data_IF_324486252669
#
_entry.id   IF_324486252669
#
_cell.length_a   1.000
_cell.length_b   1.000
_cell.length_c   1.000
_cell.angle_alpha   90.00
_cell.angle_beta   90.00
_cell.angle_gamma   90.00
#
_symmetry.space_group_name_H-M   'P 1'
#
loop_
_entity.id
_entity.type
_entity.pdbx_description
1 polymer ?
#
# COMPACT_ATOMS: atom_id res chain seq x y z
N UNK A 1 17.54 8.32 54.83
CA UNK A 1 18.27 9.76 54.90
C UNK A 1 19.95 9.96 54.10
N UNK A 2 19.92 10.41 53.07
CA UNK A 2 21.18 10.58 52.58
C UNK A 2 21.79 11.59 53.78
N UNK A 3 23.42 11.36 53.07
CA UNK A 3 24.30 12.01 52.39
C UNK A 3 25.32 11.31 52.04
N UNK A 4 26.15 11.38 51.09
CA UNK A 4 27.53 11.37 50.70
C UNK A 4 27.54 12.74 49.65
N UNK A 5 28.81 13.45 50.32
CA UNK A 5 29.37 14.68 49.43
C UNK A 5 30.84 15.13 50.57
N UNK A 6 31.48 15.54 49.69
CA UNK A 6 33.17 15.64 49.71
C UNK A 6 34.21 14.21 48.96
N UNK A 7 35.29 14.64 48.52
CA UNK A 7 35.98 15.98 48.13
C UNK A 7 36.71 15.34 47.00
N UNK A 8 37.51 16.20 45.79
CA UNK A 8 38.32 15.64 44.82
C UNK A 8 39.74 15.91 45.03
N UNK A 9 40.48 14.85 44.15
CA UNK A 9 42.17 15.15 44.92
C UNK A 9 42.77 14.85 43.23
N UNK A 10 43.99 16.22 43.38
CA UNK A 10 44.98 15.81 42.78
C UNK A 10 45.91 15.78 41.59
N UNK A 11 45.99 16.03 40.45
CA UNK A 11 46.96 15.69 39.38
C UNK A 11 48.01 15.41 40.16
N UNK A 12 49.13 14.53 39.76
CA UNK A 12 50.42 14.20 39.70
C UNK A 12 50.93 15.24 38.26
N UNK A 13 52.21 15.70 38.41
CA UNK A 13 52.84 15.82 37.16
C UNK A 13 53.84 14.88 36.33
N UNK A 14 54.07 15.27 35.31
CA UNK A 14 55.47 15.16 34.19
C UNK A 14 55.21 13.81 33.61
N UNK A 15 55.13 13.83 32.38
CA UNK A 15 55.89 12.88 31.60
C UNK A 15 56.20 11.67 31.50
N UNK A 16 55.53 10.55 30.76
CA UNK A 16 56.02 9.85 29.85
C UNK A 16 54.87 9.48 28.92
N UNK A 17 54.94 8.96 27.55
CA UNK A 17 54.75 8.63 26.51
C UNK A 17 53.61 7.44 27.01
N UNK A 18 52.39 8.06 26.16
CA UNK A 18 51.68 7.16 25.56
C UNK A 18 51.72 5.51 24.82
N UNK A 19 51.29 4.83 25.72
CA UNK A 19 51.52 3.34 25.11
C UNK A 19 50.60 3.34 23.66
N UNK A 20 51.90 3.39 22.61
CA UNK A 20 51.27 3.33 21.00
C UNK A 20 50.03 2.08 21.04
N UNK A 21 48.79 1.98 20.33
CA UNK A 21 48.09 0.83 20.07
C UNK A 21 48.61 0.11 19.46
N UNK A 22 49.00 -1.03 19.80
CA UNK A 22 49.12 -2.34 19.64
C UNK A 22 48.44 -3.09 18.18
N UNK A 23 48.83 -3.31 16.59
CA UNK A 23 47.76 -3.47 16.04
C UNK A 23 47.36 -4.96 16.42
N UNK A 24 46.52 -5.56 15.94
CA UNK A 24 45.38 -6.49 16.04
C UNK A 24 46.20 -7.48 15.29
N UNK A 25 46.74 -8.92 15.97
CA UNK A 25 46.71 -9.77 15.06
C UNK A 25 45.87 -9.85 13.87
N UNK A 26 46.55 -10.09 12.58
CA UNK A 26 45.71 -10.41 11.63
C UNK A 26 45.58 -11.81 12.20
N UNK A 27 43.85 -11.93 11.66
CA UNK A 27 43.59 -13.59 11.81
C UNK A 27 43.74 -14.00 10.60
N UNK A 28 44.37 -15.37 10.77
CA UNK A 28 44.48 -16.48 9.85
C UNK A 28 43.59 -16.36 8.72
N UNK A 29 44.45 -16.82 7.55
CA UNK A 29 43.52 -16.84 6.02
C UNK A 29 42.71 -18.39 6.92
N UNK A 30 41.74 -18.02 6.16
CA UNK A 30 40.74 -19.31 6.33
C UNK A 30 40.94 -20.44 5.74
N UNK A 31 40.35 -21.80 6.43
CA UNK A 31 40.91 -22.94 5.93
C UNK A 31 40.39 -23.34 4.61
N UNK A 32 41.38 -23.50 3.67
CA UNK A 32 40.85 -23.72 2.11
C UNK A 32 39.96 -24.97 2.82
N UNK A 33 38.66 -25.31 1.77
CA UNK A 33 37.99 -26.34 1.15
C UNK A 33 36.94 -26.90 2.22
N UNK A 34 35.84 -25.66 2.10
CA UNK A 34 34.41 -26.52 2.42
C UNK A 34 33.26 -25.58 1.96
N UNK A 35 32.71 -26.15 0.88
CA UNK A 35 31.71 -25.35 -0.17
C UNK A 35 31.39 -23.75 -0.05
N UNK A 36 32.07 -23.32 -1.50
CA UNK A 36 31.07 -21.81 -2.07
C UNK A 36 29.95 -22.77 -3.21
N UNK A 37 29.11 -23.67 -2.77
CA UNK A 37 27.90 -24.59 -3.52
C UNK A 37 26.77 -24.34 -2.69
N UNK A 38 26.10 -23.49 -1.96
CA UNK A 38 24.97 -23.12 -1.20
C UNK A 38 24.36 -22.14 -0.98
N UNK A 39 25.07 -21.12 -2.13
CA UNK A 39 24.10 -19.73 -2.29
C UNK A 39 23.26 -19.98 -4.02
N UNK A 40 23.32 -21.21 -4.85
CA UNK A 40 22.92 -21.23 -6.08
C UNK A 40 21.31 -21.94 -6.94
N UNK A 41 20.66 -22.09 -5.61
CA UNK A 41 19.75 -22.87 -5.57
C UNK A 41 18.84 -21.95 -5.17
N UNK A 42 18.84 -20.58 -4.95
CA UNK A 42 17.40 -19.75 -4.67
C UNK A 42 16.51 -19.70 -6.20
N UNK A 43 15.28 -20.05 -6.00
CA UNK A 43 14.17 -20.23 -6.70
C UNK A 43 14.57 -18.79 -8.15
N UNK A 44 14.60 -19.05 -8.97
CA UNK A 44 14.40 -18.27 -10.08
C UNK A 44 13.28 -17.66 -10.10
N UNK A 45 13.74 -16.28 -10.49
CA UNK A 45 12.45 -15.28 -10.08
C UNK A 45 12.04 -15.72 -11.45
N UNK A 46 10.61 -16.11 -11.81
CA UNK A 46 9.53 -16.60 -12.65
C UNK A 46 8.03 -16.21 -12.64
N UNK A 47 7.87 -15.46 -14.14
CA UNK A 47 6.22 -14.70 -13.67
C UNK A 47 5.20 -16.10 -13.43
N UNK A 48 4.58 -15.93 -12.45
CA UNK A 48 3.55 -17.22 -12.32
C UNK A 48 2.59 -17.07 -12.94
N UNK A 49 2.14 -15.52 -13.10
CA UNK A 49 0.90 -15.65 -13.55
C UNK A 49 0.54 -13.97 -14.65
N UNK A 50 -0.32 -13.89 -15.57
CA UNK A 50 -0.70 -12.82 -15.88
C UNK A 50 -1.69 -12.74 -15.69
N UNK A 51 -2.56 -11.49 -14.89
CA UNK A 51 -3.83 -10.63 -14.82
C UNK A 51 -4.61 -9.63 -15.76
N UNK A 52 -5.09 -9.82 -16.07
CA UNK A 52 -5.96 -8.40 -17.18
C UNK A 52 -7.37 -8.68 -16.59
N UNK A 53 -8.23 -7.32 -16.39
CA UNK A 53 -9.25 -6.94 -16.55
C UNK A 53 -10.03 -7.66 -17.26
N UNK A 54 -11.83 -8.38 -16.76
CA UNK A 54 -12.23 -8.82 -17.45
C UNK A 54 -13.04 -8.25 -19.08
N UNK A 55 -12.99 -6.89 -18.95
CA UNK A 55 -13.28 -5.61 -19.99
C UNK A 55 -12.49 -4.46 -20.39
N UNK A 56 -10.77 -5.04 -20.25
CA UNK A 56 -9.80 -3.99 -20.89
C UNK A 56 -10.14 -3.65 -21.78
N UNK A 57 -10.50 -2.33 -21.50
CA UNK A 57 -10.56 -1.12 -22.68
C UNK A 57 -9.57 -0.67 -23.12
N UNK A 58 -9.35 0.64 -24.01
CA UNK A 58 -8.49 1.80 -23.99
C UNK A 58 -8.30 3.29 -22.89
N UNK A 59 -7.24 3.13 -22.02
CA UNK A 59 -7.10 3.95 -21.52
C UNK A 59 -7.79 3.96 -19.82
N UNK A 60 -8.25 2.54 -19.85
CA UNK A 60 -8.90 2.27 -18.21
C UNK A 60 -7.59 1.89 -17.18
N UNK A 61 -6.67 2.43 -17.77
CA UNK A 61 -5.24 1.73 -17.01
C UNK A 61 -5.10 1.03 -15.71
N UNK A 62 -5.95 -0.17 -16.12
CA UNK A 62 -5.91 -1.06 -15.06
C UNK A 62 -4.47 -1.84 -14.20
N UNK A 63 -4.02 -1.32 -13.18
CA UNK A 63 -2.88 -1.99 -13.07
C UNK A 63 -2.03 -0.39 -12.33
N UNK A 64 -2.83 0.90 -12.62
CA UNK A 64 -2.31 1.88 -12.03
C UNK A 64 -1.93 2.06 -10.90
N UNK A 65 -3.05 1.10 -9.65
CA UNK A 65 -2.95 0.82 -8.44
C UNK A 65 -2.90 -0.38 -8.42
N UNK A 66 -2.21 -1.27 -7.45
CA UNK A 66 -2.12 -2.57 -6.77
C UNK A 66 -2.36 -2.32 -5.44
N UNK A 67 -2.99 -3.27 -4.45
CA UNK A 67 -2.88 -3.94 -3.20
C UNK A 67 -3.07 -5.21 -2.98
N UNK A 68 -1.81 -5.93 -1.72
CA UNK A 68 -2.08 -7.59 -2.11
C UNK A 68 -1.89 -7.62 -0.27
N UNK A 69 -2.52 -8.52 0.09
CA UNK A 69 -3.26 -9.36 1.43
C UNK A 69 -3.52 -10.74 1.51
N UNK A 70 -2.89 -11.54 1.68
CA UNK A 70 -2.59 -13.05 1.66
C UNK A 70 -2.76 -13.42 0.07
N UNK A 71 -3.57 -14.02 -0.33
CA UNK A 71 -3.82 -14.72 -1.15
C UNK A 71 -5.16 -13.49 -2.16
N UNK A 72 -5.51 -12.41 -1.80
CA UNK A 72 -6.30 -11.58 -2.20
C UNK A 72 -5.57 -10.42 -3.05
N UNK A 73 -5.78 -10.25 -4.58
CA UNK A 73 -4.92 -8.93 -5.23
C UNK A 73 -6.39 -7.90 -5.43
N UNK A 74 -5.54 -6.29 -5.67
CA UNK A 74 -6.38 -5.71 -5.43
C UNK A 74 -6.24 -4.79 -7.01
N UNK A 75 -6.51 -4.34 -7.61
CA UNK A 75 -6.16 -3.73 -8.84
C UNK A 75 -7.18 -2.66 -9.14
N UNK A 76 -6.51 -1.54 -9.14
CA UNK A 76 -7.42 -0.16 -9.66
C UNK A 76 -7.58 -0.04 -10.99
N UNK A 77 -8.53 0.46 -11.64
CA UNK A 77 -8.26 1.18 -13.06
C UNK A 77 -9.17 2.57 -12.91
N UNK A 78 -8.69 3.12 -12.12
CA UNK A 78 -9.53 5.01 -12.05
C UNK A 78 -10.43 5.60 -12.90
N UNK A 79 -10.12 5.00 -14.25
CA UNK A 79 -10.12 5.67 -15.77
C UNK A 79 -11.51 4.85 -16.38
N UNK A 80 -11.79 3.58 -15.86
CA UNK A 80 -13.08 2.75 -16.19
C UNK A 80 -14.19 3.33 -16.50
N UNK A 81 -14.61 3.03 -17.60
CA UNK A 81 -15.87 3.96 -18.02
C UNK A 81 -17.15 3.36 -17.75
N UNK A 82 -17.49 2.44 -17.22
CA UNK A 82 -18.87 1.14 -17.55
C UNK A 82 -19.81 2.36 -16.57
N UNK A 83 -21.14 2.34 -16.87
CA UNK A 83 -22.08 3.15 -15.89
C UNK A 83 -22.60 1.97 -14.86
N UNK A 84 -22.04 0.59 -14.48
CA UNK A 84 -22.47 -0.06 -13.37
C UNK A 84 -22.62 0.73 -12.29
N UNK A 85 -22.86 0.12 -11.41
CA UNK A 85 -22.94 0.49 -10.01
C UNK A 85 -22.98 -1.15 -9.53
N UNK A 86 -22.26 -0.59 -7.79
CA UNK A 86 -21.96 -1.69 -6.57
C UNK A 86 -20.90 -2.86 -7.27
N UNK A 87 -21.24 -3.95 -6.88
CA UNK A 87 -20.44 -5.50 -7.40
C UNK A 87 -20.86 -6.19 -8.69
N UNK A 88 -20.20 -6.24 -9.15
CA UNK A 88 -20.27 -7.42 -10.57
C UNK A 88 -21.45 -6.90 -11.33
N UNK A 89 -22.28 -5.24 -11.63
CA UNK A 89 -22.70 -5.23 -12.61
C UNK A 89 -22.30 -5.11 -13.97
N UNK A 90 -22.69 -4.33 -14.97
CA UNK A 90 -22.72 -5.02 -16.42
C UNK A 90 -21.68 -3.74 -16.71
N UNK A 91 -20.73 -4.08 -17.16
CA UNK A 91 -19.41 -3.48 -17.46
C UNK A 91 -19.43 -2.50 -19.03
N UNK A 92 -20.06 -2.48 -19.05
CA UNK A 92 -20.84 -1.55 -20.44
C UNK A 92 -20.90 -0.08 -20.42
N UNK A 93 -20.06 0.44 -21.16
CA UNK A 93 -19.41 2.29 -21.01
C UNK A 93 -21.15 3.46 -20.87
N UNK A 94 -20.69 3.78 -19.94
CA UNK A 94 -21.97 4.63 -20.14
C UNK A 94 -21.46 6.20 -18.66
N UNK A 95 -20.49 5.78 -18.04
CA UNK A 95 -20.08 7.04 -17.49
C UNK A 95 -18.37 7.15 -17.35
N UNK A 96 -18.07 7.77 -17.91
CA UNK A 96 -16.41 8.12 -18.51
C UNK A 96 -15.64 8.30 -17.08
N UNK A 97 -14.82 7.78 -17.14
CA UNK A 97 -13.62 7.76 -15.75
C UNK A 97 -14.15 7.78 -14.49
N UNK A 98 -15.55 7.05 -14.70
CA UNK A 98 -16.49 6.70 -13.10
C UNK A 98 -15.41 6.15 -12.33
N UNK A 99 -14.38 5.03 -13.06
CA UNK A 99 -13.49 4.07 -12.38
C UNK A 99 -14.02 2.92 -12.12
N UNK A 100 -13.05 1.82 -11.46
CA UNK A 100 -13.82 0.45 -11.12
C UNK A 100 -11.94 0.16 -10.33
N UNK A 101 -12.39 -1.16 -9.38
CA UNK A 101 -11.51 -1.92 -8.72
C UNK A 101 -12.29 -3.70 -9.18
N UNK A 102 -10.69 -4.24 -9.74
CA UNK A 102 -11.16 -5.53 -9.60
C UNK A 102 -10.11 -6.15 -8.71
N UNK A 103 -10.44 -7.75 -8.27
CA UNK A 103 -10.60 -8.38 -6.55
C UNK A 103 -10.17 -9.84 -7.80
N UNK A 104 -8.96 -10.13 -7.67
CA UNK A 104 -8.68 -11.11 -7.76
C UNK A 104 -8.27 -12.03 -6.55
N UNK A 105 -8.76 -13.53 -6.53
CA UNK A 105 -7.72 -14.38 -5.66
C UNK A 105 -7.12 -15.45 -6.46
N UNK A 106 -6.69 -15.79 -5.17
CA UNK A 106 -5.50 -17.00 -6.03
C UNK A 106 -5.70 -18.45 -5.11
N UNK A 107 -5.83 -19.49 -5.95
CA UNK A 107 -5.73 -21.05 -5.30
C UNK A 107 -4.45 -21.44 -6.02
N UNK A 108 -3.46 -22.02 -5.31
CA UNK A 108 -2.31 -22.53 -5.45
C UNK A 108 -1.73 -21.59 -6.39
N UNK A 109 -1.61 -22.00 -7.59
CA UNK A 109 -1.07 -20.78 -8.57
C UNK A 109 -2.04 -20.32 -9.53
N UNK A 110 -2.67 -20.44 -9.27
CA UNK A 110 -4.14 -19.73 -10.54
C UNK A 110 -4.35 -18.59 -9.67
N UNK A 111 -4.90 -17.74 -10.37
CA UNK A 111 -5.54 -16.44 -10.13
C UNK A 111 -7.28 -16.04 -10.55
N UNK A 112 -7.80 -15.53 -10.12
CA UNK A 112 -9.39 -15.73 -10.50
C UNK A 112 -10.07 -14.62 -10.40
N UNK A 113 -10.80 -13.71 -10.78
CA UNK A 113 -11.49 -12.16 -10.92
C UNK A 113 -12.27 -12.71 -10.32
N UNK A 114 -12.35 -12.40 -8.81
CA UNK A 114 -13.57 -12.67 -7.86
C UNK A 114 -14.47 -11.73 -8.22
N UNK A 115 -14.06 -10.70 -8.06
CA UNK A 115 -14.91 -9.22 -7.99
C UNK A 115 -14.53 -8.47 -9.06
N UNK A 116 -15.49 -7.78 -9.37
CA UNK A 116 -15.65 -6.26 -10.04
C UNK A 116 -16.41 -5.40 -9.52
N UNK A 117 -15.88 -4.05 -8.81
CA UNK A 117 -16.34 -3.37 -7.58
C UNK A 117 -16.45 -2.10 -8.40
N UNK A 118 -17.81 -1.13 -8.20
CA UNK A 118 -17.78 0.23 -7.82
C UNK A 118 -18.34 0.82 -7.38
N UNK A 119 -18.47 2.21 -6.80
CA UNK A 119 -18.91 2.73 -6.02
C UNK A 119 -20.82 2.51 -6.20
N UNK A 120 -21.28 2.51 -5.31
CA UNK A 120 -23.02 2.73 -5.15
C UNK A 120 -23.23 3.67 -6.12
N UNK A 121 -22.87 4.79 -5.74
CA UNK A 121 -23.23 6.18 -6.31
C UNK A 121 -22.27 6.51 -7.65
N UNK A 122 -21.67 5.41 -8.00
CA UNK A 122 -20.76 5.69 -9.43
C UNK A 122 -21.34 6.70 -10.31
N UNK A 123 -20.55 8.11 -10.41
CA UNK A 123 -21.07 8.75 -11.49
C UNK A 123 -19.94 9.26 -12.79
N UNK A 124 -19.80 9.63 -13.62
CA UNK A 124 -18.75 10.28 -14.24
C UNK A 124 -17.41 11.15 -13.72
N UNK A 125 -16.54 10.56 -14.18
CA UNK A 125 -15.19 11.66 -13.35
C UNK A 125 -15.21 11.42 -12.08
N UNK A 126 -15.52 10.19 -11.13
CA UNK A 126 -15.03 10.07 -9.84
C UNK A 126 -13.66 9.50 -9.81
N UNK A 127 -12.93 8.68 -10.61
CA UNK A 127 -12.15 8.20 -10.97
C UNK A 127 -11.91 6.99 -9.78
N UNK A 128 -13.32 6.36 -9.14
CA UNK A 128 -13.04 5.31 -8.45
C UNK A 128 -11.99 4.55 -8.21
N UNK A 129 -11.31 4.19 -7.66
CA UNK A 129 -9.90 3.60 -7.30
C UNK A 129 -8.84 3.95 -8.04
N UNK A 130 -8.54 5.31 -7.93
CA UNK A 130 -7.43 6.12 -7.79
C UNK A 130 -6.56 5.43 -6.56
N UNK A 131 -6.97 4.94 -5.60
CA UNK A 131 -6.85 4.99 -4.28
C UNK A 131 -7.46 3.22 -3.90
N UNK A 132 -6.17 1.98 -3.09
CA UNK A 132 -6.66 1.06 -2.77
C UNK A 132 -5.70 0.79 -1.65
N UNK A 133 -6.11 0.01 -0.28
CA UNK A 133 -5.69 -0.71 0.34
C UNK A 133 -6.35 -1.81 0.91
N UNK A 134 -5.63 -2.93 1.35
CA UNK A 134 -6.93 -4.04 1.40
C UNK A 134 -5.66 -4.60 2.70
N UNK A 135 -6.59 -4.85 3.98
CA UNK A 135 -6.31 -5.82 5.08
C UNK A 135 -7.26 -6.84 5.48
N UNK A 136 -6.69 -8.28 4.85
CA UNK A 136 -7.85 -9.32 5.45
C UNK A 136 -9.08 -9.13 4.35
N UNK A 137 -10.13 -9.18 5.16
CA UNK A 137 -11.56 -8.93 4.63
C UNK A 137 -11.91 -7.76 4.32
N UNK A 138 -11.32 -6.39 4.58
CA UNK A 138 -11.82 -5.46 4.44
C UNK A 138 -10.46 -4.38 3.58
N UNK A 139 -11.94 -3.71 2.67
CA UNK A 139 -10.67 -3.25 1.37
C UNK A 139 -11.66 -1.61 1.25
N UNK A 140 -10.46 -0.69 1.30
CA UNK A 140 -10.61 0.59 1.07
C UNK A 140 -10.54 1.13 0.08
N UNK A 141 -11.47 1.74 -0.68
CA UNK A 141 -10.80 2.63 -1.94
C UNK A 141 -11.23 3.82 -2.27
N UNK A 142 -10.38 4.83 -2.64
CA UNK A 142 -11.29 6.39 -2.84
C UNK A 142 -11.07 6.88 -4.48
N UNK A 143 -12.06 7.73 -4.55
CA UNK A 143 -12.55 8.38 -5.18
C UNK A 143 -12.45 9.90 -5.36
N UNK A 144 -11.03 10.27 -5.74
CA UNK A 144 -10.78 11.66 -5.04
C UNK A 144 -12.04 13.05 -5.83
N UNK A 145 -12.31 12.61 -7.13
CA UNK A 145 -13.23 13.52 -7.53
C UNK A 145 -14.52 13.60 -7.58
N UNK A 146 -14.97 12.69 -6.56
CA UNK A 146 -16.34 12.57 -5.98
C UNK A 146 -17.19 13.97 -5.59
N UNK A 147 -18.34 13.47 -6.11
CA UNK A 147 -18.58 15.09 -5.76
C UNK A 147 -20.18 15.42 -4.46
N UNK A 148 -19.93 14.21 -3.76
CA UNK A 148 -21.82 14.68 -2.55
C UNK A 148 -20.69 15.08 -1.41
N UNK A 149 -22.05 16.02 -0.66
CA UNK A 149 -21.32 16.29 1.00
C UNK A 149 -21.51 15.04 1.76
N UNK A 150 -21.03 15.71 2.65
CA UNK A 150 -21.34 14.67 3.94
C UNK A 150 -22.46 14.57 4.16
N UNK A 151 -23.47 13.33 4.40
CA UNK A 151 -24.88 12.92 4.32
C UNK A 151 -25.74 12.94 3.38
N UNK A 152 -24.89 12.92 2.38
CA UNK A 152 -25.94 12.81 1.29
C UNK A 152 -25.96 10.91 1.35
N UNK A 153 -27.45 11.07 0.84
CA UNK A 153 -27.69 9.56 0.68
C UNK A 153 -28.63 9.16 -0.26
N UNK A 154 -28.33 9.68 -1.39
CA UNK A 154 -28.23 9.60 -2.97
C UNK A 154 -27.18 10.25 -3.60
N UNK A 155 -26.23 10.04 -4.91
CA UNK A 155 -25.70 10.43 -5.24
C UNK A 155 -26.13 11.80 -5.73
N UNK A 156 -25.31 12.62 -5.31
CA UNK A 156 -25.72 14.18 -5.43
C UNK A 156 -24.20 14.72 -5.55
N UNK A 157 -24.48 15.74 -6.60
CA UNK A 157 -22.94 16.83 -7.23
C UNK A 157 -23.13 17.96 -6.10
N UNK A 158 -23.66 17.98 -4.43
CA UNK A 158 -23.37 18.99 -3.72
C UNK A 158 -22.43 19.90 -3.68
N UNK A 159 -21.14 19.09 -3.38
CA UNK A 159 -20.09 19.76 -3.11
C UNK A 159 -18.84 19.26 -3.95
N UNK A 160 -18.45 20.06 -5.05
CA UNK A 160 -17.46 19.47 -6.25
C UNK A 160 -15.94 19.00 -5.96
N UNK A 161 -15.53 17.84 -6.11
CA UNK A 161 -14.39 16.94 -5.91
C UNK A 161 -14.14 17.10 -4.40
N UNK A 162 -15.08 16.57 -3.62
CA UNK A 162 -14.66 17.26 -2.33
C UNK A 162 -14.15 15.43 -2.20
N UNK A 163 -14.36 14.30 -2.77
CA UNK A 163 -13.86 13.10 -2.54
C UNK A 163 -14.45 12.30 -1.96
N UNK A 164 -14.51 11.01 -2.05
CA UNK A 164 -14.27 9.92 -0.58
C UNK A 164 -13.92 8.53 -0.33
N UNK A 165 -13.67 7.98 0.09
CA UNK A 165 -13.25 7.10 0.98
C UNK A 165 -14.11 6.08 0.86
N UNK A 166 -14.53 4.39 0.35
CA UNK A 166 -14.87 3.49 0.20
C UNK A 166 -14.87 2.51 0.72
N UNK A 167 -15.65 1.95 2.13
CA UNK A 167 -15.28 0.40 2.62
C UNK A 167 -16.16 -0.35 2.34
N UNK A 168 -15.34 -1.43 1.83
CA UNK A 168 -15.90 -2.90 1.41
C UNK A 168 -15.57 -4.02 2.52
N UNK A 169 -16.12 -5.09 2.37
CA UNK A 169 -16.05 -5.71 3.28
C UNK A 169 -16.44 -7.35 2.64
N UNK A 170 -15.69 -8.45 2.31
CA UNK A 170 -16.11 -9.72 2.19
C UNK A 170 -16.17 -10.33 3.02
N UNK A 171 -17.49 -10.98 3.17
CA UNK A 171 -18.13 -12.11 4.28
C UNK A 171 -18.72 -13.13 3.49
N UNK A 172 -17.55 -14.85 3.88
CA UNK A 172 -18.04 -15.82 3.15
C UNK A 172 -17.71 -15.84 1.86
N UNK A 173 -17.08 -15.12 1.42
CA UNK A 173 -16.43 -14.54 0.42
C UNK A 173 -17.19 -13.81 -0.90
N UNK A 174 -18.25 -13.04 -0.39
CA UNK A 174 -18.60 -12.24 -1.04
C UNK A 174 -18.90 -10.99 -0.52
N UNK A 175 -18.36 -9.40 -1.61
CA UNK A 175 -17.85 -8.38 -1.17
C UNK A 175 -19.44 -7.81 -0.89
N UNK A 176 -19.37 -6.71 -0.04
CA UNK A 176 -20.27 -5.58 -0.02
C UNK A 176 -19.41 -4.05 0.16
N UNK A 177 -20.29 -2.90 0.06
CA UNK A 177 -20.21 -1.53 0.34
C UNK A 177 -20.68 -2.09 1.61
N UNK A 178 -19.59 -1.53 2.77
CA UNK A 178 -20.21 -0.98 3.94
C UNK A 178 -20.27 0.19 4.45
N UNK A 179 -19.55 1.02 3.74
CA UNK A 179 -19.47 2.49 4.38
C UNK A 179 -18.95 3.31 3.03
N UNK A 180 -19.48 4.66 3.25
CA UNK A 180 -18.54 5.65 2.26
C UNK A 180 -18.27 6.69 3.03
N UNK A 181 -17.25 7.08 3.54
CA UNK A 181 -16.19 8.22 4.36
C UNK A 181 -16.22 9.09 3.76
N UNK A 182 -16.27 10.58 4.14
CA UNK A 182 -16.19 11.93 4.02
C UNK A 182 -15.67 12.32 4.90
N UNK A 183 -14.93 13.80 4.52
CA UNK A 183 -14.33 14.71 5.52
C UNK A 183 -15.49 15.29 6.11
N UNK A 184 -15.05 15.44 7.50
CA UNK A 184 -16.43 16.51 8.26
C UNK A 184 -16.65 17.84 7.58
N UNK A 185 -15.71 18.23 7.41
CA UNK A 185 -15.19 20.03 7.23
C UNK A 185 -14.97 19.32 4.96
N UNK A 186 -15.36 18.95 4.25
CA UNK A 186 -15.19 18.62 3.19
C UNK A 186 -16.00 19.88 2.50
N UNK A 187 -15.08 20.84 1.87
CA UNK A 187 -14.93 21.62 0.92
C UNK A 187 -14.80 21.39 -0.69
N UNK A 188 -15.20 22.21 -1.70
CA UNK A 188 -14.75 21.88 -2.89
C UNK A 188 -13.47 21.80 -2.92
N UNK A 189 -12.72 20.69 -3.56
CA UNK A 189 -11.52 20.37 -3.86
C UNK A 189 -10.96 19.82 -2.56
N UNK A 190 -11.21 19.51 -1.59
CA UNK A 190 -10.66 18.56 -0.58
C UNK A 190 -10.58 17.19 -1.23
N UNK A 191 -9.24 16.48 -1.54
CA UNK A 191 -9.25 15.74 -2.55
C UNK A 191 -8.86 14.47 -1.50
N UNK A 192 -9.95 13.96 -0.84
CA UNK A 192 -10.07 12.80 0.19
C UNK A 192 -9.87 11.82 -0.73
N UNK A 193 -9.28 10.45 -0.26
CA UNK A 193 -9.12 8.83 -0.87
C UNK A 193 -7.82 9.79 -2.12
N UNK A 194 -7.13 10.66 -2.32
CA UNK A 194 -5.71 10.50 -2.72
C UNK A 194 -4.73 10.07 -2.28
N UNK A 195 -3.68 9.25 -2.95
CA UNK A 195 -2.63 8.08 -2.31
C UNK A 195 -1.91 9.55 -2.13
N UNK A 196 -0.73 9.61 -0.80
CA UNK A 196 0.48 10.30 -0.87
C UNK A 196 1.42 9.15 -0.32
N UNK A 197 2.29 8.48 -1.32
CA UNK A 197 3.27 7.29 -0.75
C UNK A 197 4.77 7.89 -0.04
N UNK A 198 4.48 8.29 1.11
CA UNK A 198 6.18 8.19 1.81
C UNK A 198 6.78 7.47 2.06
N UNK A 199 8.06 7.36 1.33
CA UNK A 199 8.45 6.26 1.87
C UNK A 199 8.73 5.82 3.56
N UNK A 200 8.85 5.12 4.41
CA UNK A 200 8.88 4.74 5.65
C UNK A 200 10.72 5.59 5.88
N UNK A 201 10.94 6.37 6.61
CA UNK A 201 12.15 6.71 7.26
C UNK A 201 12.78 5.40 7.90
N UNK A 202 13.92 5.17 7.03
CA UNK A 202 14.57 4.09 7.78
C UNK A 202 15.07 3.78 9.10
N UNK A 203 14.71 3.01 9.77
CA UNK A 203 15.06 2.65 10.80
C UNK A 203 16.81 3.21 10.93
N UNK A 204 17.16 4.18 11.67
CA UNK A 204 18.41 4.50 11.87
C UNK A 204 19.72 3.53 12.69
N UNK A 205 20.34 2.76 11.80
CA UNK A 205 21.09 1.76 12.36
C UNK A 205 21.29 0.37 12.97
N UNK A 206 21.35 -0.52 11.80
CA UNK A 206 22.80 -1.62 12.08
C UNK A 206 23.59 -1.33 10.97
N UNK A 207 25.02 -0.64 11.34
CA UNK A 207 25.59 -0.68 10.37
C UNK A 207 26.63 -2.46 10.18
N UNK A 208 25.76 -2.72 9.27
CA UNK A 208 26.76 -3.80 8.84
C UNK A 208 27.90 -3.45 8.17
N UNK A 209 29.17 -3.78 9.17
CA UNK A 209 30.46 -4.05 9.17
C UNK A 209 31.10 -5.16 8.35
N UNK A 210 31.78 -4.67 7.31
CA UNK A 210 32.47 -5.71 5.64
C UNK A 210 33.12 -6.72 6.80
#
# INVERSE_FOLDING_TARGET
MRPCCWRPCSRPPNTQRRPKARPCPLSSPPPNGKQANQLNNAPAFAQQAYIKASNAESDDRFGDVIALSGDTLVVGAPYEDSAATGINGSQTNGATDSGAVYVFVRSGSTWTQQAYIKANNSEAGDQFGTSVAIFGETLIVGAPYEDSAPGDIIPSNSLTNAGAAYVFVREAGVWSQQAMLKAANAEANDILGFRHHRPKPRPCGSQWRR
#
